data_IF_935092151068
#
_entry.id   IF_935092151068
#
_cell.length_a   1.000
_cell.length_b   1.000
_cell.length_c   1.000
_cell.angle_alpha   90.00
_cell.angle_beta   90.00
_cell.angle_gamma   90.00
#
_symmetry.space_group_name_H-M   'P 1'
#
loop_
_entity.id
_entity.type
_entity.pdbx_description
1 polymer ?
#
# COMPACT_ATOMS: atom_id res chain seq x y z
N UNK A 1 -6.40 8.52 -15.35
CA UNK A 1 -7.33 8.69 -15.93
C UNK A 1 -7.08 8.77 -16.90
N UNK A 2 -7.13 10.35 -17.33
CA UNK A 2 -6.83 10.93 -18.51
C UNK A 2 -6.11 10.34 -19.80
N UNK A 3 -4.74 9.80 -19.41
CA UNK A 3 -3.96 9.11 -20.17
C UNK A 3 -4.43 7.65 -20.59
N UNK A 4 -5.11 7.23 -19.69
CA UNK A 4 -5.27 5.55 -20.30
C UNK A 4 -4.18 4.72 -19.50
N UNK A 5 -3.61 5.47 -18.53
CA UNK A 5 -2.51 4.71 -17.74
C UNK A 5 -3.17 3.42 -16.85
N UNK A 6 -2.66 2.29 -16.71
CA UNK A 6 -2.77 1.09 -15.70
C UNK A 6 -2.91 1.47 -14.47
N UNK A 7 -2.22 2.34 -13.71
CA UNK A 7 -2.85 2.86 -12.07
C UNK A 7 -3.03 4.31 -12.36
N UNK A 8 -4.95 4.39 -12.01
CA UNK A 8 -5.07 5.76 -11.38
C UNK A 8 -5.55 6.00 -10.28
N UNK A 9 -5.80 7.12 -9.63
CA UNK A 9 -5.67 7.08 -8.39
C UNK A 9 -7.03 8.14 -7.91
N UNK A 10 -7.72 7.84 -6.86
CA UNK A 10 -8.31 9.18 -6.14
C UNK A 10 -7.95 9.22 -4.45
N UNK A 11 -8.17 10.44 -4.40
CA UNK A 11 -7.49 10.72 -2.67
C UNK A 11 -8.89 10.88 -2.77
N UNK A 12 -8.96 10.64 -0.77
CA UNK A 12 -10.59 10.14 -0.45
C UNK A 12 -10.05 11.09 1.35
N UNK A 13 -8.86 10.88 1.79
CA UNK A 13 -8.48 11.37 3.15
C UNK A 13 -7.68 12.56 3.18
N UNK A 14 -8.45 13.93 3.82
CA UNK A 14 -7.57 15.16 4.31
C UNK A 14 -6.79 14.77 5.81
N UNK A 15 -6.57 13.68 6.04
CA UNK A 15 -6.67 13.71 7.15
C UNK A 15 -5.77 12.26 7.27
N UNK A 16 -4.66 12.11 8.59
CA UNK A 16 -3.90 11.05 8.52
C UNK A 16 -3.58 10.47 10.37
N UNK A 17 -3.67 9.41 10.68
CA UNK A 17 -3.18 9.32 11.86
C UNK A 17 -1.53 8.84 12.04
N UNK A 18 -0.87 9.07 11.33
CA UNK A 18 0.62 9.06 11.28
C UNK A 18 1.01 10.63 10.85
N UNK A 19 2.71 10.96 11.93
CA UNK A 19 3.15 12.00 11.49
C UNK A 19 4.67 12.07 11.04
N UNK A 20 4.67 11.00 9.75
CA UNK A 20 6.42 10.38 9.01
C UNK A 20 6.86 11.70 8.94
N UNK A 21 8.08 11.38 9.58
CA UNK A 21 9.25 12.65 9.20
C UNK A 21 9.66 13.33 7.50
N UNK A 22 9.59 11.83 6.41
CA UNK A 22 9.07 11.75 5.45
C UNK A 22 8.16 12.10 4.73
N UNK A 23 7.00 12.89 5.01
CA UNK A 23 5.84 12.92 4.83
C UNK A 23 5.75 13.90 3.23
N UNK A 24 5.07 13.32 2.46
CA UNK A 24 5.13 13.91 0.93
C UNK A 24 3.94 14.66 1.22
N UNK A 25 2.77 14.62 1.54
CA UNK A 25 1.70 15.87 1.79
C UNK A 25 1.30 16.69 2.71
N UNK A 26 2.28 16.55 3.91
CA UNK A 26 2.21 17.38 4.99
C UNK A 26 4.00 17.12 5.60
N UNK A 27 4.80 18.56 6.03
CA UNK A 27 5.75 18.14 6.57
C UNK A 27 5.12 19.20 7.87
N UNK A 28 5.89 18.93 9.08
CA UNK A 28 5.10 19.34 10.36
C UNK A 28 6.39 20.98 10.69
N UNK A 29 7.69 20.63 10.24
CA UNK A 29 8.89 21.82 10.61
C UNK A 29 8.09 23.15 9.63
N UNK A 30 8.65 24.26 9.98
CA UNK A 30 8.24 25.75 9.15
C UNK A 30 9.28 25.51 8.01
N UNK A 31 10.39 24.60 7.95
CA UNK A 31 11.47 24.62 6.87
C UNK A 31 11.22 24.11 6.03
N UNK A 32 10.44 23.17 5.92
CA UNK A 32 10.27 21.87 5.19
C UNK A 32 9.02 21.58 4.36
N UNK A 33 9.21 22.28 2.72
CA UNK A 33 7.85 21.78 1.66
C UNK A 33 7.05 21.17 1.51
N UNK A 34 6.51 20.87 1.92
CA UNK A 34 5.64 19.35 1.51
C UNK A 34 5.74 19.34 -0.19
N UNK A 35 6.44 18.49 -0.84
CA UNK A 35 6.53 18.41 -2.42
C UNK A 35 5.04 18.34 -2.92
N UNK A 36 3.50 17.97 -2.47
CA UNK A 36 2.25 17.57 -2.42
C UNK A 36 1.09 18.52 -1.46
N UNK A 37 0.69 19.11 -2.10
CA UNK A 37 -0.53 19.71 -1.01
C UNK A 37 -1.31 18.55 -0.87
N UNK A 38 -2.41 18.17 0.00
CA UNK A 38 -3.41 17.51 1.15
C UNK A 38 -4.50 18.01 0.27
N UNK A 39 -6.00 17.13 -0.69
CA UNK A 39 -6.74 17.75 -0.57
C UNK A 39 -7.40 17.93 0.84
N UNK A 40 -8.54 19.29 0.58
CA UNK A 40 -9.03 19.86 1.75
C UNK A 40 -10.85 19.18 1.88
N UNK A 41 -10.96 18.09 1.16
CA UNK A 41 -12.20 17.93 0.95
C UNK A 41 -12.38 16.31 1.17
N UNK A 42 -13.88 15.77 1.59
CA UNK A 42 -13.79 14.18 0.85
C UNK A 42 -15.03 13.81 0.56
N UNK A 43 -14.33 13.16 -1.04
CA UNK A 43 -15.37 13.24 -1.89
C UNK A 43 -16.63 12.27 -1.38
N UNK A 44 -17.63 12.19 -2.46
CA UNK A 44 -18.86 11.69 -2.32
C UNK A 44 -18.76 10.62 -2.79
N UNK A 45 -19.38 9.20 -2.01
CA UNK A 45 -19.29 7.69 -2.66
C UNK A 45 -19.42 7.57 -4.71
N UNK A 46 -20.42 8.61 -4.73
CA UNK A 46 -21.10 8.83 -6.50
C UNK A 46 -18.97 8.88 -7.31
N UNK A 47 -19.13 9.92 -6.53
CA UNK A 47 -17.80 10.41 -7.51
C UNK A 47 -16.69 9.35 -7.46
N UNK A 48 -16.77 9.13 -6.20
CA UNK A 48 -15.79 7.79 -6.52
C UNK A 48 -15.81 6.66 -7.54
N UNK A 49 -17.29 6.56 -6.81
CA UNK A 49 -17.42 4.96 -7.68
C UNK A 49 -17.55 5.44 -9.49
N UNK A 50 -18.14 6.64 -9.87
CA UNK A 50 -18.04 7.35 -11.23
C UNK A 50 -16.57 7.35 -11.97
N UNK A 51 -15.83 7.86 -11.02
CA UNK A 51 -14.32 7.86 -11.64
C UNK A 51 -13.89 6.38 -11.38
N UNK A 52 -14.01 5.44 -10.99
CA UNK A 52 -13.19 4.18 -10.49
C UNK A 52 -13.78 3.39 -11.53
N UNK A 53 -14.89 3.43 -12.10
CA UNK A 53 -15.49 2.77 -12.55
C UNK A 53 -15.35 2.61 -14.12
N UNK A 54 -14.96 4.33 -14.33
CA UNK A 54 -14.72 4.83 -16.00
C UNK A 54 -13.38 4.48 -16.23
N UNK A 55 -12.45 4.31 -15.37
CA UNK A 55 -11.02 4.12 -15.07
C UNK A 55 -10.27 2.40 -15.80
N UNK A 56 -11.48 2.04 -14.47
CA UNK A 56 -11.21 0.51 -14.78
C UNK A 56 -11.65 -0.06 -16.11
N UNK A 57 -12.85 0.81 -16.59
CA UNK A 57 -13.31 0.00 -18.20
C UNK A 57 -12.47 0.10 -19.52
N UNK A 58 -11.91 1.82 -18.66
CA UNK A 58 -10.74 2.59 -20.16
C UNK A 58 -9.35 1.98 -20.10
N UNK A 59 -9.00 1.43 -19.19
CA UNK A 59 -7.51 1.43 -19.33
C UNK A 59 -6.86 0.01 -19.16
N UNK A 60 -6.05 -0.26 -20.06
CA UNK A 60 -5.46 -1.73 -20.07
C UNK A 60 -4.99 -1.77 -18.93
N UNK A 61 -4.72 -3.40 -18.34
CA UNK A 61 -4.33 -3.67 -17.19
C UNK A 61 -5.02 -3.02 -15.34
N UNK A 62 -5.90 -2.26 -15.26
CA UNK A 62 -6.45 -1.16 -14.83
C UNK A 62 -6.37 -1.41 -13.68
N UNK A 63 -5.69 -0.59 -12.29
CA UNK A 63 -5.42 -0.83 -11.56
C UNK A 63 -6.18 0.73 -10.57
N UNK A 64 -7.42 0.88 -10.12
CA UNK A 64 -7.62 1.63 -9.25
C UNK A 64 -7.42 1.95 -7.79
N UNK A 65 -6.64 3.00 -7.64
CA UNK A 65 -5.97 2.99 -6.13
C UNK A 65 -6.66 3.98 -5.04
N UNK A 66 -7.04 3.66 -3.83
CA UNK A 66 -6.61 4.94 -3.00
C UNK A 66 -5.36 5.31 -2.07
N UNK A 67 -5.16 6.19 -1.55
CA UNK A 67 -3.94 6.31 -0.68
C UNK A 67 -3.24 6.69 -1.47
N UNK A 68 -3.04 7.60 -2.79
CA UNK A 68 -1.64 8.18 -3.63
C UNK A 68 -1.42 9.22 -2.68
N UNK A 69 -0.06 10.00 -3.28
CA UNK A 69 0.24 11.31 -2.69
C UNK A 69 -0.31 12.16 -2.19
N UNK A 70 -1.06 12.92 -2.75
CA UNK A 70 -2.12 14.15 -2.44
C UNK A 70 -3.14 13.76 -1.35
N UNK A 71 -3.20 13.09 -0.55
CA UNK A 71 -4.05 13.09 0.68
C UNK A 71 -2.99 12.43 1.73
N UNK A 72 -3.55 12.04 2.60
CA UNK A 72 -3.39 11.52 4.30
C UNK A 72 -3.74 9.92 4.48
N UNK A 73 -4.72 9.74 5.10
CA UNK A 73 -4.54 7.65 5.76
C UNK A 73 -5.77 7.09 4.81
N UNK A 74 -6.08 6.66 4.28
CA UNK A 74 -7.42 6.79 3.50
C UNK A 74 -8.16 5.63 4.33
N UNK A 75 -7.55 4.68 5.49
CA UNK A 75 -8.46 3.95 6.29
C UNK A 75 -9.38 4.88 7.38
N UNK A 76 -9.01 6.31 7.08
CA UNK A 76 -9.97 7.07 7.81
C UNK A 76 -11.28 7.07 7.15
N UNK A 77 -11.35 6.92 6.12
CA UNK A 77 -12.40 6.75 5.24
C UNK A 77 -12.46 5.80 4.77
N UNK A 78 -12.61 4.99 5.49
CA UNK A 78 -12.64 3.39 5.19
C UNK A 78 -14.00 2.81 4.95
N UNK A 79 -15.55 3.46 5.68
CA UNK A 79 -16.65 3.35 5.36
C UNK A 79 -17.32 3.92 3.91
N UNK A 80 -16.53 5.15 3.53
CA UNK A 80 -16.31 5.41 1.82
C UNK A 80 -16.08 4.56 1.31
N UNK A 81 -14.86 4.03 1.49
CA UNK A 81 -14.20 3.01 0.16
C UNK A 81 -14.77 1.70 0.65
N UNK A 82 -15.51 1.52 1.23
CA UNK A 82 -15.63 -0.01 1.41
C UNK A 82 -17.20 0.18 0.49
N UNK A 83 -18.14 1.26 0.38
CA UNK A 83 -19.13 1.79 -0.24
C UNK A 83 -19.13 1.91 -1.33
N UNK A 84 -17.53 2.80 -1.89
CA UNK A 84 -17.18 2.76 -3.27
C UNK A 84 -16.72 1.49 -3.95
N UNK A 85 -16.06 0.28 -3.43
CA UNK A 85 -15.93 -0.78 -4.07
C UNK A 85 -17.07 -1.34 -3.91
N UNK A 86 -18.06 -1.43 -3.30
CA UNK A 86 -19.14 -2.49 -3.49
C UNK A 86 -19.76 -1.68 -4.72
N UNK A 87 -19.82 -0.31 -4.91
CA UNK A 87 -21.16 0.46 -5.88
C UNK A 87 -19.73 0.59 -7.52
N UNK A 88 -18.36 -0.08 -7.48
CA UNK A 88 -17.44 -0.14 -8.61
C UNK A 88 -17.73 -1.25 -9.00
N UNK A 89 -17.43 -2.16 -7.87
CA UNK A 89 -18.19 -3.86 -8.50
C UNK A 89 -18.99 -3.51 -8.84
N UNK A 90 -20.67 -3.49 -8.62
CA UNK A 90 -21.64 -3.41 -8.98
C UNK A 90 -22.14 -2.77 -10.45
N UNK A 91 -20.80 -2.16 -11.25
CA UNK A 91 -20.95 -1.64 -12.37
C UNK A 91 -19.70 -1.90 -13.07
N UNK A 92 -19.15 -2.29 -13.06
CA UNK A 92 -17.73 -3.25 -13.79
C UNK A 92 -16.98 -4.41 -13.01
N UNK A 93 -16.32 -5.71 -13.46
CA UNK A 93 -15.18 -6.64 -13.06
C UNK A 93 -14.31 -6.81 -13.39
N UNK A 94 -14.47 -5.38 -14.21
CA UNK A 94 -12.95 -5.48 -14.66
C UNK A 94 -11.63 -4.39 -13.71
N UNK A 95 -10.80 -4.70 -13.69
CA UNK A 95 -9.24 -3.94 -13.10
C UNK A 95 -9.30 -4.76 -11.73
N UNK A 96 -8.30 -4.06 -11.42
CA UNK A 96 -7.83 -4.30 -9.83
C UNK A 96 -8.33 -2.75 -8.84
N UNK A 97 -8.48 -3.58 -7.67
CA UNK A 97 -8.68 -2.27 -6.66
C UNK A 97 -7.71 -2.56 -5.77
N UNK A 98 -6.99 -1.24 -5.40
CA UNK A 98 -5.86 -1.28 -4.64
C UNK A 98 -5.55 0.19 -3.13
N UNK A 99 -5.35 -0.61 -2.58
CA UNK A 99 -5.05 0.92 -1.04
C UNK A 99 -4.00 1.09 -0.75
N UNK A 100 -3.53 2.16 -0.78
CA UNK A 100 -1.77 2.38 -0.48
C UNK A 100 -2.18 2.80 1.19
N UNK A 101 -1.51 2.33 2.31
CA UNK A 101 -2.13 2.53 3.48
C UNK A 101 -1.13 2.26 4.54
N UNK A 102 -1.46 3.10 5.59
CA UNK A 102 0.39 2.47 6.89
C UNK A 102 -0.49 1.55 7.35
N UNK A 103 -1.77 0.81 7.06
CA UNK A 103 -2.04 -0.68 7.74
C UNK A 103 -2.62 -0.35 9.09
N UNK A 104 -2.96 0.88 9.56
CA UNK A 104 -3.37 0.55 11.37
C UNK A 104 -4.37 0.03 11.64
N UNK A 105 -5.96 -0.15 10.78
CA UNK A 105 -6.64 -0.77 11.16
C UNK A 105 -7.26 -2.05 10.30
N UNK A 106 -6.69 -3.28 11.57
CA UNK A 106 -7.03 -4.35 10.60
C UNK A 106 -8.64 -4.91 10.55
N UNK A 107 -8.76 -4.23 11.18
CA UNK A 107 -10.96 -4.47 11.25
C UNK A 107 -11.74 -3.94 10.02
N UNK A 108 -10.88 -2.59 9.84
CA UNK A 108 -11.13 -1.99 8.57
C UNK A 108 -10.98 -2.31 7.11
N UNK A 109 -10.33 -2.91 7.12
CA UNK A 109 -9.52 -3.55 6.23
C UNK A 109 -10.07 -4.99 5.62
N UNK A 110 -10.46 -5.58 6.67
CA UNK A 110 -10.76 -6.53 6.77
C UNK A 110 -12.19 -6.83 5.64
N UNK A 111 -13.21 -4.91 5.93
CA UNK A 111 -14.35 -4.87 5.96
C UNK A 111 -14.28 -4.66 3.87
N UNK A 112 -13.17 -4.19 4.06
CA UNK A 112 -12.45 -4.12 2.38
C UNK A 112 -12.35 -5.08 1.64
N UNK A 113 -11.73 -5.65 2.30
CA UNK A 113 -10.84 -7.28 1.70
C UNK A 113 -12.74 -8.14 1.45
N UNK A 114 -13.80 -8.28 2.29
CA UNK A 114 -14.78 -8.35 2.08
C UNK A 114 -15.70 -8.10 0.72
N UNK A 115 -15.50 -6.19 1.08
CA UNK A 115 -16.33 -5.66 0.01
C UNK A 115 -15.58 -5.98 -1.62
N UNK A 116 -14.29 -6.92 -1.68
CA UNK A 116 -13.86 -6.69 -3.04
C UNK A 116 -12.67 -5.90 -3.36
N UNK A 117 -11.90 -5.36 -2.16
CA UNK A 117 -10.28 -5.15 -2.44
C UNK A 117 -9.54 -5.67 -2.74
N UNK A 118 -8.79 -6.05 -4.12
CA UNK A 118 -8.29 -7.17 -4.61
C UNK A 118 -6.42 -6.84 -4.03
N UNK A 119 -5.84 -5.94 -3.81
CA UNK A 119 -4.57 -5.70 -3.31
C UNK A 119 -4.65 -4.41 -2.28
N UNK A 120 -3.29 -4.60 -1.09
CA UNK A 120 -2.67 -3.69 -0.20
C UNK A 120 -1.68 -3.85 -0.38
N UNK A 121 -1.10 -2.04 -0.17
CA UNK A 121 0.26 -2.03 -0.48
C UNK A 121 0.02 -1.00 1.08
N UNK A 122 1.42 -1.25 1.68
CA UNK A 122 1.03 -0.93 2.91
C UNK A 122 3.16 -0.31 3.04
N UNK A 123 3.04 1.05 3.65
CA UNK A 123 4.18 2.03 3.40
C UNK A 123 4.59 1.34 4.60
N UNK A 124 6.73 1.08 4.31
CA UNK A 124 7.13 0.93 5.74
C UNK A 124 8.69 1.12 5.41
N UNK A 125 9.40 1.38 6.67
CA UNK A 125 10.61 2.11 6.24
C UNK A 125 11.69 0.93 6.95
N UNK A 126 10.93 0.38 7.97
CA UNK A 126 11.36 -0.44 9.15
C UNK A 126 10.84 -2.05 9.45
N UNK A 127 11.47 -3.13 9.64
CA UNK A 127 10.39 -4.19 10.48
C UNK A 127 10.57 -3.90 11.91
N UNK A 128 11.81 -3.54 12.42
CA UNK A 128 12.01 -3.35 13.84
C UNK A 128 11.01 -1.91 13.86
N UNK A 129 10.26 -2.41 15.07
CA UNK A 129 9.12 -1.78 15.77
C UNK A 129 10.02 -0.23 16.41
N UNK A 130 11.52 -0.60 16.77
CA UNK A 130 11.65 1.13 17.20
C UNK A 130 11.77 2.25 16.14
N UNK A 131 12.52 1.40 15.04
CA UNK A 131 12.65 2.41 13.63
C UNK A 131 11.86 2.87 13.39
N UNK A 132 10.17 1.78 13.13
CA UNK A 132 8.98 2.17 12.57
C UNK A 132 8.74 3.40 13.50
N UNK A 133 8.60 3.14 14.88
CA UNK A 133 7.47 4.18 15.50
C UNK A 133 8.30 5.57 15.17
N UNK A 134 9.56 5.30 15.57
CA UNK A 134 10.55 6.84 15.54
C UNK A 134 10.00 7.56 14.26
N UNK A 135 9.93 6.92 12.85
CA UNK A 135 10.21 7.16 11.89
C UNK A 135 8.59 7.61 11.32
N UNK A 136 7.02 6.69 11.88
CA UNK A 136 5.94 7.25 11.77
C UNK A 136 5.40 7.62 12.53
N UNK A 137 5.60 7.65 13.56
CA UNK A 137 5.29 8.51 14.81
C UNK A 137 3.42 8.46 15.17
N UNK A 138 3.02 7.00 14.64
CA UNK A 138 1.82 6.30 15.23
C UNK A 138 0.56 7.19 16.03
N UNK A 139 -0.73 7.28 15.57
CA UNK A 139 -1.24 7.79 16.83
C UNK A 139 -2.50 7.03 16.79
N UNK A 140 -3.04 6.79 17.61
CA UNK A 140 -4.16 5.35 17.98
C UNK A 140 -3.63 3.88 17.41
N UNK A 141 -2.35 3.57 16.98
CA UNK A 141 -2.04 2.40 16.52
C UNK A 141 -0.76 2.03 16.46
N UNK A 142 -0.58 0.66 16.44
CA UNK A 142 0.73 0.08 16.78
C UNK A 142 1.21 -1.15 15.56
N UNK A 143 2.38 -1.18 15.34
CA UNK A 143 3.14 -1.91 14.62
C UNK A 143 2.42 -3.17 14.54
N UNK A 144 2.15 -3.62 15.34
CA UNK A 144 1.81 -4.89 15.68
C UNK A 144 0.34 -5.19 14.83
N UNK A 145 -0.52 -3.76 14.77
CA UNK A 145 -1.70 -4.03 14.17
C UNK A 145 -1.19 -3.74 12.49
N UNK A 146 -0.55 -3.53 12.01
CA UNK A 146 0.23 -3.01 11.10
C UNK A 146 0.55 -4.56 10.26
N UNK A 147 0.92 -5.24 11.40
CA UNK A 147 1.29 -7.05 10.90
C UNK A 147 0.39 -7.72 10.68
N UNK A 148 -0.46 -7.68 11.43
CA UNK A 148 -1.83 -7.83 11.62
C UNK A 148 -2.85 -7.77 10.12
N UNK A 149 -2.50 -6.56 9.35
CA UNK A 149 -3.31 -6.21 8.47
C UNK A 149 -3.18 -6.92 7.23
N UNK A 150 -1.71 -7.10 7.31
CA UNK A 150 -1.02 -8.17 6.01
C UNK A 150 -1.50 -9.44 6.44
N UNK A 151 -1.23 -9.97 7.60
CA UNK A 151 -1.56 -11.33 8.19
C UNK A 151 -3.29 -11.63 7.02
N UNK A 152 -4.33 -10.38 7.86
CA UNK A 152 -5.63 -10.87 7.45
C UNK A 152 -5.41 -10.60 5.99
N UNK A 153 -4.67 -9.74 5.12
CA UNK A 153 -4.94 -9.78 3.70
C UNK A 153 -4.70 -11.68 3.13
N UNK A 154 -3.07 -12.13 3.27
CA UNK A 154 -2.70 -13.05 3.37
C UNK A 154 -3.90 -14.23 3.38
N UNK A 155 -4.32 -14.34 4.98
CA UNK A 155 -5.59 -15.09 4.72
C UNK A 155 -6.61 -14.88 4.21
N UNK A 156 -7.23 -13.83 4.15
CA UNK A 156 -8.62 -13.39 2.81
C UNK A 156 -7.93 -13.45 1.38
N UNK A 157 -6.71 -13.85 0.89
CA UNK A 157 -6.63 -14.06 -0.40
C UNK A 157 -6.06 -12.85 -1.17
N UNK A 158 -5.69 -11.98 -0.25
CA UNK A 158 -5.47 -10.64 -1.03
C UNK A 158 -4.37 -10.65 -1.63
N UNK A 159 -3.94 -9.61 -2.64
CA UNK A 159 -2.43 -9.54 -2.98
C UNK A 159 -2.00 -8.64 -2.23
N UNK A 160 -0.81 -8.74 -1.38
CA UNK A 160 0.02 -8.08 -0.57
C UNK A 160 1.01 -7.48 -1.12
N UNK A 161 1.90 -6.43 -0.82
CA UNK A 161 3.01 -5.41 -0.97
C UNK A 161 3.32 -4.55 0.09
N UNK A 162 4.32 -4.40 0.43
CA UNK A 162 4.86 -3.29 1.07
C UNK A 162 5.58 -2.24 -0.24
N UNK A 163 5.60 -1.11 0.51
CA UNK A 163 6.77 0.09 0.09
C UNK A 163 7.63 0.13 1.15
N UNK A 164 8.87 -0.54 0.62
CA UNK A 164 10.09 -0.24 1.24
C UNK A 164 10.51 0.66 1.39
N UNK A 165 10.46 1.81 2.11
CA UNK A 165 11.29 3.40 1.87
C UNK A 165 12.78 3.13 1.93
N UNK A 166 13.69 3.46 0.69
CA UNK A 166 15.23 2.97 1.46
C UNK A 166 15.45 4.40 1.57
N UNK A 167 16.60 3.78 2.55
CA UNK A 167 17.51 5.06 2.90
C UNK A 167 18.73 4.53 3.48
N UNK A 168 19.90 4.48 3.02
CA UNK A 168 20.97 3.43 2.69
C UNK A 168 21.68 3.77 4.10
N UNK A 169 22.55 3.05 4.44
CA UNK A 169 22.52 2.72 6.17
C UNK A 169 22.00 2.65 6.93
N UNK A 170 20.69 2.51 6.87
CA UNK A 170 19.42 2.36 7.77
C UNK A 170 19.12 0.84 7.42
N UNK A 171 18.16 0.87 5.96
CA UNK A 171 17.39 -0.25 5.65
C UNK A 171 18.41 -1.37 5.86
N UNK A 172 19.73 -0.85 5.30
CA UNK A 172 20.71 -2.21 4.77
C UNK A 172 21.28 -2.60 5.90
N UNK A 173 21.09 -2.57 7.05
CA UNK A 173 22.00 -3.16 8.23
C UNK A 173 21.61 -3.99 8.01
N UNK A 174 22.38 -4.93 9.11
CA UNK A 174 22.41 -6.21 9.32
C UNK A 174 21.50 -6.80 10.20
N UNK A 175 20.89 -5.85 11.19
CA UNK A 175 19.55 -6.15 12.05
C UNK A 175 18.36 -5.73 11.41
N UNK A 176 18.43 -5.05 10.67
CA UNK A 176 17.37 -4.22 9.85
C UNK A 176 16.80 -5.47 8.36
N UNK A 177 17.74 -5.80 8.02
CA UNK A 177 17.82 -7.05 7.15
C UNK A 177 17.11 -8.24 7.43
N UNK A 178 17.55 -8.83 8.86
CA UNK A 178 16.99 -10.10 9.51
C UNK A 178 15.70 -10.00 10.19
N UNK A 179 15.20 -8.45 10.24
CA UNK A 179 13.96 -8.11 10.88
C UNK A 179 12.89 -8.23 9.52
N UNK A 180 13.64 -7.55 8.48
CA UNK A 180 12.45 -7.55 7.33
C UNK A 180 11.99 -9.07 6.80
N UNK A 181 13.50 -10.20 6.47
CA UNK A 181 12.83 -11.10 6.30
C UNK A 181 12.27 -12.17 7.36
N UNK A 182 12.02 -11.72 8.74
CA UNK A 182 10.97 -12.29 9.48
C UNK A 182 10.06 -11.74 9.12
N UNK A 183 9.46 -10.39 9.08
CA UNK A 183 8.73 -9.43 8.71
C UNK A 183 7.96 -10.34 7.58
N UNK A 184 8.57 -10.67 6.22
CA UNK A 184 7.98 -11.52 5.06
C UNK A 184 7.53 -12.22 5.31
N UNK A 185 7.82 -13.36 6.21
CA UNK A 185 7.77 -14.35 6.32
C UNK A 185 6.83 -14.41 7.36
N UNK A 186 6.27 -14.32 8.17
CA UNK A 186 5.23 -13.65 9.41
C UNK A 186 4.06 -12.92 8.79
N UNK A 187 4.19 -12.05 7.84
CA UNK A 187 3.12 -11.73 7.63
C UNK A 187 2.62 -12.14 5.81
N UNK A 188 3.39 -13.45 5.25
CA UNK A 188 3.40 -13.66 4.13
C UNK A 188 3.11 -12.24 2.72
N UNK A 189 3.54 -11.52 3.18
CA UNK A 189 3.80 -10.48 1.77
C UNK A 189 4.24 -10.67 0.67
N UNK A 190 3.70 -10.59 -0.67
CA UNK A 190 3.64 -11.34 -1.68
C UNK A 190 5.29 -10.45 -2.69
N UNK A 191 4.91 -9.22 -2.63
CA UNK A 191 5.81 -7.52 -3.02
C UNK A 191 6.68 -6.90 -2.11
N UNK A 192 7.96 -6.90 -2.35
CA UNK A 192 8.70 -5.70 -1.67
C UNK A 192 9.20 -4.76 -3.16
N UNK A 193 8.47 -3.84 -2.95
CA UNK A 193 8.69 -2.23 -3.24
C UNK A 193 9.81 -1.57 -3.07
N UNK A 194 10.89 -1.24 -3.57
CA UNK A 194 11.98 -0.45 -3.47
C UNK A 194 11.65 0.69 -3.85
N UNK A 195 11.22 1.57 -2.57
CA UNK A 195 11.24 3.38 -2.98
C UNK A 195 11.98 4.23 -2.32
N UNK A 196 12.73 5.13 -3.08
CA UNK A 196 13.67 6.00 -2.45
C UNK A 196 12.65 6.76 -1.41
N UNK A 197 13.25 6.92 -0.72
CA UNK A 197 13.21 8.07 0.12
C UNK A 197 13.72 9.04 0.33
N UNK A 198 13.30 10.19 0.38
CA UNK A 198 14.12 11.68 -0.59
C UNK A 198 13.69 12.16 0.60
N UNK A 199 14.85 12.39 1.57
CA UNK A 199 14.72 13.60 2.51
C UNK A 199 16.29 13.64 2.99
N UNK A 200 16.32 15.05 3.96
CA UNK A 200 17.49 15.62 4.19
C UNK A 200 18.16 14.35 5.24
N UNK A 201 19.72 13.64 4.71
CA UNK A 201 20.53 13.18 5.74
C UNK A 201 20.08 13.72 7.01
N UNK A 202 20.15 15.48 7.23
CA UNK A 202 20.42 15.69 8.71
C UNK A 202 19.07 16.25 8.98
N UNK A 203 18.22 15.49 8.66
CA UNK A 203 16.39 16.03 9.50
C UNK A 203 16.51 14.51 9.54
N UNK A 204 16.57 13.16 9.07
CA UNK A 204 16.17 11.84 9.24
C UNK A 204 17.36 11.25 10.56
N UNK A 205 18.05 11.12 10.12
CA UNK A 205 19.40 10.57 10.94
C UNK A 205 19.32 10.71 12.07
N UNK A 206 19.35 11.81 13.08
CA UNK A 206 19.04 12.22 14.50
C UNK A 206 17.80 12.07 15.04
N UNK A 207 16.61 11.40 14.39
CA UNK A 207 15.52 11.16 14.34
C UNK A 207 15.26 9.64 14.97
N UNK A 208 16.14 9.01 14.01
CA UNK A 208 16.14 7.59 14.45
C UNK A 208 17.03 7.10 14.95
N UNK A 209 16.38 5.59 15.39
CA UNK A 209 17.26 4.95 16.59
C UNK A 209 18.68 3.99 15.61
N UNK A 210 20.00 4.30 15.49
CA UNK A 210 21.11 3.73 15.09
C UNK A 210 20.86 1.90 14.77
N UNK A 211 20.88 1.86 13.88
CA UNK A 211 20.98 0.36 13.84
C UNK A 211 22.30 -0.37 14.43
N UNK A 212 22.27 -1.97 14.74
CA UNK A 212 23.15 -2.35 15.85
C UNK A 212 24.05 -2.94 14.66
N UNK A 213 23.89 -3.37 13.53
CA UNK A 213 24.52 -4.32 12.36
C UNK A 213 25.56 -3.02 11.54
N UNK A 214 26.36 -3.66 10.79
CA UNK A 214 26.78 -2.84 9.71
C UNK A 214 25.96 -3.13 8.84
N UNK A 215 26.46 -1.71 7.76
CA UNK A 215 25.79 -1.71 6.74
C UNK A 215 26.15 -3.12 5.50
N UNK A 216 25.00 -3.65 4.94
CA UNK A 216 25.59 -4.66 3.99
C UNK A 216 25.40 -4.36 2.51
N UNK A 217 24.90 -3.11 2.11
CA UNK A 217 24.77 -2.07 0.96
C UNK A 217 23.24 -2.79 0.22
N UNK A 218 22.76 -2.04 -0.20
CA UNK A 218 21.44 -2.20 -1.40
C UNK A 218 21.19 -3.50 -2.22
N UNK A 219 22.50 -3.88 -2.37
CA UNK A 219 22.93 -5.17 -3.02
C UNK A 219 22.18 -6.40 -2.45
N UNK A 220 23.27 -6.66 -1.16
CA UNK A 220 23.17 -7.70 -0.45
C UNK A 220 21.85 -7.67 0.12
N UNK A 221 21.33 -6.64 0.67
CA UNK A 221 20.11 -6.90 0.79
C UNK A 221 19.02 -7.34 -0.01
N UNK A 222 18.97 -6.98 -1.28
CA UNK A 222 18.66 -7.67 -2.47
C UNK A 222 18.89 -9.24 -2.63
N UNK A 223 20.22 -9.30 -2.27
CA UNK A 223 20.45 -11.10 -2.76
C UNK A 223 20.23 -11.42 -1.67
N UNK A 224 19.84 -11.26 -0.46
CA UNK A 224 19.64 -11.83 0.79
C UNK A 224 17.75 -11.59 0.86
N UNK A 225 16.84 -11.11 0.82
CA UNK A 225 15.92 -11.15 0.40
C UNK A 225 15.53 -12.62 -0.70
N UNK A 226 16.37 -12.55 -2.10
CA UNK A 226 16.32 -13.43 -2.56
C UNK A 226 16.41 -14.94 -2.62
N UNK A 227 17.22 -15.11 -1.51
CA UNK A 227 18.01 -16.38 -0.42
C UNK A 227 17.08 -16.68 0.64
N UNK A 228 16.55 -15.41 0.66
CA UNK A 228 15.82 -16.23 2.36
C UNK A 228 14.33 -16.45 2.34
N UNK A 229 14.12 -15.58 1.38
CA UNK A 229 12.72 -15.62 0.71
C UNK A 229 12.25 -15.61 -0.33
N UNK A 230 12.89 -16.17 -1.47
CA UNK A 230 12.68 -16.55 -2.66
C UNK A 230 10.76 -16.66 -3.42
N UNK A 231 10.15 -16.58 -2.66
CA UNK A 231 8.49 -16.61 -2.46
C UNK A 231 8.48 -14.83 -3.42
N UNK A 232 8.69 -13.98 -2.56
CA UNK A 232 8.72 -12.89 -2.48
C UNK A 232 9.34 -12.25 -3.71
N UNK A 233 8.50 -11.67 -4.53
CA UNK A 233 8.61 -10.72 -5.50
C UNK A 233 9.40 -9.57 -5.15
N UNK A 234 10.70 -9.04 -5.86
CA UNK A 234 11.48 -7.47 -5.36
C UNK A 234 11.36 -6.59 -6.75
N UNK A 235 10.57 -5.73 -6.58
CA UNK A 235 11.02 -4.49 -7.84
C UNK A 235 10.21 -3.09 -6.80
N UNK A 236 9.90 -2.16 -8.06
CA UNK A 236 9.75 -1.29 -7.95
C UNK A 236 8.36 -0.33 -8.48
N UNK A 237 7.85 -1.05 -8.63
CA UNK A 237 6.49 -0.85 -9.58
C UNK A 237 5.08 -1.61 -9.67
N UNK A 238 4.12 -1.43 -9.41
CA UNK A 238 2.56 -1.98 -9.31
C UNK A 238 2.46 -2.63 -10.54
N UNK A 239 2.22 -3.89 -10.73
CA UNK A 239 1.35 -5.21 -11.76
C UNK A 239 0.41 -4.94 -11.49
N UNK A 240 -0.76 -5.50 -12.49
CA UNK A 240 -1.76 -5.43 -12.43
C UNK A 240 -2.06 -7.64 -11.74
N UNK A 241 -2.69 -7.59 -10.85
CA UNK A 241 -2.89 -9.28 -10.26
C UNK A 241 -3.59 -10.03 -10.77
N UNK A 242 -4.19 -11.40 -10.96
CA UNK A 242 -5.16 -12.01 -11.70
C UNK A 242 -5.84 -12.20 -10.18
N UNK A 243 -7.27 -11.63 -10.68
CA UNK A 243 -8.19 -11.41 -9.76
C UNK A 243 -9.24 -13.20 -9.71
N UNK A 244 -8.89 -13.59 -8.39
CA UNK A 244 -9.66 -14.77 -8.15
C UNK A 244 -11.06 -14.32 -8.49
N UNK A 245 -11.93 -14.57 -9.20
CA UNK A 245 -13.62 -14.94 -9.73
C UNK A 245 -14.18 -15.44 -8.71
N UNK A 246 -13.50 -16.47 -7.96
CA UNK A 246 -14.14 -17.44 -6.85
C UNK A 246 -14.64 -16.19 -5.53
N UNK A 247 -13.86 -15.69 -5.22
CA UNK A 247 -13.52 -14.81 -4.30
C UNK A 247 -14.52 -13.87 -4.54
N UNK A 248 -14.28 -13.38 -5.64
CA UNK A 248 -15.32 -11.61 -6.42
C UNK A 248 -16.86 -12.54 -5.85
N UNK A 249 -17.23 -14.10 -6.63
CA UNK A 249 -18.49 -13.99 -6.77
C UNK A 249 -19.11 -14.18 -5.17
N UNK A 250 -18.03 -15.02 -4.16
CA UNK A 250 -18.65 -14.98 -2.71
C UNK A 250 -19.02 -13.37 -2.08
N UNK A 251 -18.21 -12.21 -2.49
CA UNK A 251 -18.20 -11.23 -2.16
C UNK A 251 -19.32 -10.32 -2.51
N UNK A 252 -19.70 -10.20 -3.84
CA UNK A 252 -20.41 -9.79 -5.18
C UNK A 252 -22.37 -9.96 -4.42
N UNK A 253 -22.42 -11.30 -3.79
CA UNK A 253 -23.14 -12.14 -3.06
C UNK A 253 -24.50 -12.55 -4.74
N UNK A 254 -23.27 -12.44 -6.10
CA UNK A 254 -23.84 -12.89 -7.46
C UNK A 254 -23.37 -13.26 -7.95
N UNK A 255 -23.84 -13.88 -8.63
CA UNK A 255 -22.75 -14.87 -9.56
C UNK A 255 -21.83 -13.98 -10.70
N UNK A 256 -20.66 -14.49 -10.95
CA UNK A 256 -19.85 -13.29 -11.29
C UNK A 256 -20.42 -12.53 -12.87
N UNK A 257 -20.14 -12.00 -13.42
CA UNK A 257 -20.70 -11.67 -15.11
C UNK A 257 -19.07 -11.93 -15.71
N UNK A 258 -19.62 -12.98 -17.08
CA UNK A 258 -18.47 -13.35 -17.52
C UNK A 258 -17.77 -12.52 -17.81
N UNK A 259 -16.56 -13.01 -17.76
CA UNK A 259 -15.03 -12.40 -18.18
C UNK A 259 -14.96 -12.31 -19.58
N UNK A 260 -15.17 -11.04 -20.17
CA UNK A 260 -14.93 -10.99 -21.81
C UNK A 260 -13.37 -12.03 -22.04
N UNK A 261 -13.77 -12.55 -23.22
CA UNK A 261 -12.92 -13.72 -23.74
C UNK A 261 -11.19 -13.16 -23.78
N UNK A 262 -10.06 -12.70 -23.23
CA UNK A 262 -8.64 -11.94 -23.47
C UNK A 262 -8.48 -12.67 -24.46
N UNK A 263 -8.07 -11.66 -25.54
CA UNK A 263 -7.42 -12.20 -26.86
C UNK A 263 -6.04 -12.60 -26.63
N UNK A 264 -6.33 -13.88 -27.36
CA UNK A 264 -4.76 -15.02 -27.04
C UNK A 264 -3.80 -13.88 -27.39
N UNK A 265 -2.63 -13.72 -26.83
CA UNK A 265 -1.19 -13.22 -26.40
C UNK A 265 -0.67 -14.10 -28.04
N UNK A 266 -0.91 -13.23 -28.87
CA UNK A 266 0.56 -13.25 -30.06
C UNK A 266 1.73 -12.67 -29.64
#
# INVERSE_FOLDING_TARGET
LFFRRWEGAIAVSPGCNARCIGCISKQDEENLISPQDRLLFIPSVDEVVAVGAAHLEQAEDAIYSFGQGCEGEPLLQARLIEQALRGIRARTACGVLNINTNGSNPRALQRLYDAGLDCIRVSTISARQETYDAYYRPIGYTFAQVKESLRRARDAGVYSSINLLCFPDIIDAEDEVAALVEFLRETGTQLVQLRNLNIDPEVLLPRLPRPKGRPLGMAALIETLRREVPEVEIGNFTRPVQRDAARWAAAAGAAPPALPDQPSAR
#
